data_IF_000252915540
#
_entry.id   IF_000252915540
#
_cell.length_a   1.000
_cell.length_b   1.000
_cell.length_c   1.000
_cell.angle_alpha   90.00
_cell.angle_beta   90.00
_cell.angle_gamma   90.00
#
_symmetry.space_group_name_H-M   'P 1'
#
loop_
_entity.id
_entity.type
_entity.pdbx_description
1 polymer ?
#
# COMPACT_ATOMS: atom_id res chain seq x y z
N UNK A 1 -14.09 27.62 11.83
CA UNK A 1 -13.19 27.05 12.34
C UNK A 1 -12.14 27.23 11.50
N UNK A 2 -11.20 28.77 12.17
CA UNK A 2 -9.96 29.13 11.33
C UNK A 2 -8.85 28.42 11.55
N UNK A 3 -7.93 27.66 10.31
CA UNK A 3 -6.77 26.96 10.24
C UNK A 3 -5.19 27.04 10.41
N UNK A 4 -5.48 28.54 11.85
CA UNK A 4 -4.64 29.45 12.29
C UNK A 4 -4.23 28.86 13.27
N UNK A 5 -4.46 27.78 14.17
CA UNK A 5 -3.81 27.43 15.32
C UNK A 5 -3.06 26.37 15.50
N UNK A 6 -2.50 26.26 13.95
CA UNK A 6 -1.69 25.13 13.89
C UNK A 6 -0.31 25.17 14.91
N UNK A 7 -0.34 24.16 16.27
CA UNK A 7 0.75 24.06 16.61
C UNK A 7 1.87 24.38 16.23
N UNK A 8 3.15 24.94 16.32
CA UNK A 8 4.26 25.13 15.58
C UNK A 8 4.99 23.43 16.06
N UNK A 9 5.29 22.96 15.04
CA UNK A 9 6.11 21.59 15.25
C UNK A 9 5.03 20.35 15.35
N UNK A 10 3.45 20.52 15.24
CA UNK A 10 2.62 19.19 15.16
C UNK A 10 3.11 17.93 14.49
N UNK A 11 4.09 18.47 13.32
CA UNK A 11 4.49 17.02 12.25
C UNK A 11 5.67 16.56 12.97
N UNK A 12 6.38 17.05 13.85
CA UNK A 12 7.71 16.47 14.62
C UNK A 12 6.96 15.98 15.81
N UNK A 13 5.99 16.00 16.46
CA UNK A 13 5.02 15.55 17.82
C UNK A 13 4.78 14.19 17.59
N UNK A 14 4.21 14.54 16.24
CA UNK A 14 3.14 12.80 15.45
C UNK A 14 4.35 12.25 14.66
N UNK A 15 5.25 12.63 14.33
CA UNK A 15 6.46 11.76 13.55
C UNK A 15 5.91 11.41 12.39
N UNK A 16 5.39 12.88 11.54
CA UNK A 16 4.40 12.67 10.11
C UNK A 16 5.50 12.97 9.17
N UNK A 17 6.56 13.48 9.08
CA UNK A 17 7.87 13.33 8.30
C UNK A 17 8.31 12.23 8.05
N UNK A 18 8.72 11.88 9.17
CA UNK A 18 9.20 9.81 8.91
C UNK A 18 8.93 9.13 8.36
N UNK A 19 7.08 9.23 8.58
CA UNK A 19 5.71 8.74 7.62
C UNK A 19 5.72 8.98 6.20
N UNK A 20 5.95 10.19 6.58
CA UNK A 20 6.01 10.50 4.62
C UNK A 20 7.21 10.34 3.96
N UNK A 21 8.72 10.06 4.71
CA UNK A 21 9.77 9.53 4.06
C UNK A 21 9.95 8.51 4.09
N UNK A 22 9.07 7.36 4.70
CA UNK A 22 8.88 6.06 4.84
C UNK A 22 8.25 5.49 3.38
N UNK A 23 7.30 6.34 2.89
CA UNK A 23 7.17 6.39 1.57
C UNK A 23 7.92 5.94 0.31
N UNK A 24 8.98 6.59 0.54
CA UNK A 24 10.37 6.71 -0.51
C UNK A 24 10.19 5.27 -0.82
N UNK A 25 10.31 4.05 0.15
CA UNK A 25 10.75 2.66 0.67
C UNK A 25 9.62 2.31 -0.50
N UNK A 26 10.05 1.04 -1.39
CA UNK A 26 9.14 -0.02 -2.08
C UNK A 26 8.56 -0.70 -0.98
N UNK A 27 9.37 -1.16 0.24
CA UNK A 27 8.94 -2.26 1.03
C UNK A 27 8.53 -1.72 2.26
N UNK A 28 7.26 -2.40 2.54
CA UNK A 28 6.27 -2.07 3.85
C UNK A 28 6.21 -3.16 4.47
N UNK A 29 6.90 -3.30 5.42
CA UNK A 29 6.75 -4.66 6.63
C UNK A 29 5.21 -4.63 7.63
N UNK A 30 5.03 -6.20 7.23
CA UNK A 30 3.54 -6.36 7.90
C UNK A 30 3.91 -6.96 9.90
N UNK A 31 2.68 -6.70 10.40
CA UNK A 31 2.87 -7.27 11.52
C UNK A 31 3.19 -8.47 12.11
N UNK A 32 2.90 -9.47 11.54
CA UNK A 32 2.92 -10.95 11.17
C UNK A 32 4.53 -11.22 10.55
N UNK A 33 5.58 -10.87 10.29
CA UNK A 33 6.34 -10.72 9.91
C UNK A 33 7.10 -11.21 8.52
N UNK A 34 5.53 -10.52 7.22
CA UNK A 34 6.04 -10.61 5.87
C UNK A 34 6.02 -9.46 5.80
N UNK A 35 5.84 -8.76 4.24
CA UNK A 35 6.41 -7.62 3.66
C UNK A 35 5.59 -7.36 2.60
N UNK A 36 5.01 -6.44 1.93
CA UNK A 36 5.11 -5.72 0.78
C UNK A 36 5.78 -5.21 -0.15
N UNK A 37 6.35 -5.13 -1.43
CA UNK A 37 6.55 -4.74 -2.42
C UNK A 37 6.01 -4.25 -3.22
N UNK A 38 6.05 -2.46 -3.43
CA UNK A 38 5.17 -1.76 -4.52
C UNK A 38 6.24 -1.26 -5.49
N UNK A 39 6.00 -1.32 -6.60
CA UNK A 39 6.75 -1.52 -7.67
C UNK A 39 5.45 -0.50 -8.13
N UNK A 40 6.00 0.83 -8.75
CA UNK A 40 5.25 1.35 -10.25
C UNK A 40 6.30 1.17 -11.23
N UNK A 41 5.65 0.46 -11.99
CA UNK A 41 5.96 0.75 -13.51
C UNK A 41 5.69 1.52 -14.57
N UNK A 42 5.82 1.54 -15.69
CA UNK A 42 5.14 2.73 -16.75
C UNK A 42 3.86 2.04 -16.88
N UNK A 43 3.32 0.44 -17.09
CA UNK A 43 1.95 -0.03 -17.52
C UNK A 43 1.41 -0.12 -16.35
N UNK A 44 1.74 -0.74 -14.64
CA UNK A 44 0.76 -0.52 -13.89
C UNK A 44 1.61 -0.52 -12.84
N UNK A 45 1.43 -1.26 -11.59
CA UNK A 45 1.55 -1.12 -10.16
C UNK A 45 1.38 -2.43 -9.57
N UNK A 46 2.75 -2.88 -10.02
CA UNK A 46 3.44 -4.39 -9.12
C UNK A 46 3.09 -4.07 -7.92
N UNK A 47 2.35 -5.48 -7.04
CA UNK A 47 2.57 -5.35 -5.87
C UNK A 47 2.80 -7.01 -5.05
N UNK A 48 3.57 -7.36 -4.70
CA UNK A 48 4.19 -8.61 -4.25
C UNK A 48 4.27 -8.43 -2.79
N UNK A 49 3.88 -9.65 -2.64
CA UNK A 49 3.92 -9.94 -0.95
C UNK A 49 4.56 -11.00 -0.16
N UNK A 50 5.35 -10.94 0.34
CA UNK A 50 6.43 -11.97 0.69
C UNK A 50 5.65 -12.40 2.15
N UNK A 51 5.78 -13.64 2.56
CA UNK A 51 5.73 -14.61 3.49
C UNK A 51 7.18 -14.70 4.13
N UNK A 52 7.19 -14.76 5.19
CA UNK A 52 8.97 -15.64 5.43
C UNK A 52 8.45 -16.41 5.18
N UNK A 53 9.92 -17.63 4.96
CA UNK A 53 10.40 -18.65 4.44
C UNK A 53 9.99 -19.80 4.96
N UNK A 54 9.55 -19.76 6.43
CA UNK A 54 9.38 -20.49 7.62
C UNK A 54 7.96 -20.88 7.35
N UNK A 55 7.00 -20.18 6.63
CA UNK A 55 5.70 -19.50 7.14
C UNK A 55 4.40 -21.31 6.53
N UNK A 56 3.67 -21.69 7.94
CA UNK A 56 3.08 -22.86 7.18
C UNK A 56 1.53 -21.92 6.45
N UNK A 57 0.96 -22.79 5.62
CA UNK A 57 -0.41 -21.97 4.92
C UNK A 57 -0.98 -21.20 5.73
N UNK A 58 -1.37 -21.39 7.00
CA UNK A 58 -2.10 -20.25 7.91
C UNK A 58 -1.26 -19.49 7.93
N UNK A 59 -0.16 -19.08 8.40
CA UNK A 59 0.38 -18.11 8.47
C UNK A 59 1.02 -17.30 7.38
N UNK A 60 0.53 -18.34 5.97
CA UNK A 60 0.89 -17.00 4.85
C UNK A 60 -0.55 -16.44 4.49
N UNK A 61 -1.65 -17.07 5.00
CA UNK A 61 -2.96 -16.81 5.05
C UNK A 61 -3.10 -15.24 5.55
N UNK A 62 -2.41 -15.85 6.78
CA UNK A 62 -2.57 -14.37 7.63
C UNK A 62 -2.04 -13.14 6.75
N UNK A 63 -0.54 -13.13 6.54
CA UNK A 63 0.30 -12.31 5.75
C UNK A 63 -0.79 -11.78 4.73
N UNK A 64 -1.04 -12.60 3.83
CA UNK A 64 -1.60 -12.00 2.61
C UNK A 64 -2.93 -11.18 3.04
N UNK A 65 -3.90 -11.82 4.06
CA UNK A 65 -4.77 -10.96 4.76
C UNK A 65 -4.64 -9.53 5.37
N UNK A 66 -3.36 -9.63 5.88
CA UNK A 66 -2.30 -7.90 6.38
C UNK A 66 -2.20 -7.31 5.47
N UNK A 67 -1.69 -7.61 4.49
CA UNK A 67 -1.37 -7.38 2.93
C UNK A 67 -2.71 -6.31 2.91
N UNK A 68 -3.42 -7.34 2.15
CA UNK A 68 -4.60 -6.70 1.44
C UNK A 68 -5.87 -5.82 2.65
N UNK A 69 -5.78 -5.47 3.35
CA UNK A 69 -5.66 -4.46 4.31
C UNK A 69 -5.20 -3.33 4.43
N UNK A 70 -3.52 -3.41 4.34
CA UNK A 70 -2.62 -2.41 3.99
C UNK A 70 -2.69 -1.72 2.67
N UNK A 71 -3.08 -2.33 1.59
CA UNK A 71 -2.58 -2.30 0.37
C UNK A 71 -3.67 -0.91 0.02
N UNK A 72 -4.54 -0.70 -0.07
CA UNK A 72 -5.45 0.50 -0.15
C UNK A 72 -4.91 1.79 0.54
N UNK A 73 -4.36 2.24 1.61
CA UNK A 73 -3.86 2.72 2.11
C UNK A 73 -2.45 3.33 1.40
N UNK A 74 -1.70 1.54 1.42
CA UNK A 74 -0.25 2.74 0.76
C UNK A 74 -0.91 2.98 -0.65
N UNK A 75 -1.22 2.60 -1.90
CA UNK A 75 -1.74 2.93 -3.08
C UNK A 75 -3.03 4.77 -2.61
N UNK A 76 -3.33 5.30 -2.00
CA UNK A 76 -3.66 6.53 -1.56
C UNK A 76 -2.44 7.16 -0.79
N UNK A 77 -1.56 6.66 0.03
CA UNK A 77 -0.33 7.71 0.45
C UNK A 77 0.56 8.01 -0.29
N UNK A 78 0.64 7.28 -1.68
CA UNK A 78 1.65 6.98 -2.74
C UNK A 78 1.19 7.83 -3.73
N UNK A 79 -0.09 7.93 -4.04
CA UNK A 79 -0.58 8.22 -4.78
C UNK A 79 -0.95 7.55 -6.05
N UNK A 80 -0.42 6.53 -5.79
CA UNK A 80 -0.72 5.44 -6.77
C UNK A 80 -2.09 5.12 -7.22
N UNK A 81 -2.06 4.82 -8.77
CA UNK A 81 -3.42 4.58 -9.52
C UNK A 81 -3.26 4.01 -11.00
N UNK A 82 -4.19 3.34 -11.70
CA UNK A 82 -4.41 3.25 -12.68
C UNK A 82 -4.33 1.48 -12.54
N UNK A 83 -4.23 0.30 -13.33
CA UNK A 83 -4.01 -0.92 -13.15
C UNK A 83 -2.69 -1.22 -11.72
N UNK A 84 -3.21 -2.04 -11.40
CA UNK A 84 -2.73 -2.78 -10.31
C UNK A 84 -2.48 -4.01 -10.00
N UNK A 85 -1.50 -4.95 -10.18
CA UNK A 85 -1.40 -6.48 -10.01
C UNK A 85 -0.74 -6.95 -8.70
N UNK A 86 -1.28 -7.58 -8.04
CA UNK A 86 -0.97 -8.37 -6.72
C UNK A 86 -0.72 -9.75 -6.74
N UNK A 87 0.55 -10.05 -6.47
CA UNK A 87 0.61 -11.44 -6.02
C UNK A 87 0.92 -11.87 -4.56
N UNK A 88 0.45 -13.27 -4.60
CA UNK A 88 0.17 -13.51 -3.41
C UNK A 88 1.20 -14.19 -2.87
N UNK A 89 1.59 -14.65 -1.60
CA UNK A 89 2.07 -16.09 -1.47
C UNK A 89 1.19 -16.94 -1.08
N UNK A 90 1.60 -18.19 -0.95
CA UNK A 90 0.77 -19.30 -0.98
C UNK A 90 -0.84 -18.59 -0.94
N UNK A 91 -1.43 -19.55 -1.74
CA UNK A 91 -2.75 -19.10 -1.19
C UNK A 91 -3.72 -19.89 -2.15
N UNK A 92 -5.08 -20.58 -1.57
CA UNK A 92 -5.55 -21.72 -1.86
C UNK A 92 -6.76 -20.78 -2.32
N UNK A 93 -7.48 -21.19 -3.94
CA UNK A 93 -8.35 -20.85 -4.39
C UNK A 93 -9.94 -20.18 -3.20
N UNK A 94 -9.78 -20.98 -2.44
CA UNK A 94 -10.74 -21.07 -1.67
C UNK A 94 -10.99 -19.97 -0.22
N UNK A 95 -9.98 -19.17 -0.31
CA UNK A 95 -9.87 -18.09 0.20
C UNK A 95 -9.60 -16.86 -0.85
N UNK A 96 -9.99 -16.63 -1.82
CA UNK A 96 -9.50 -15.40 -3.03
C UNK A 96 -11.12 -14.77 -2.50
N UNK A 97 -12.39 -15.09 -2.02
CA UNK A 97 -13.56 -14.45 -1.82
C UNK A 97 -12.96 -13.85 -0.32
N UNK A 98 -12.57 -14.13 0.16
CA UNK A 98 -12.33 -13.64 1.76
C UNK A 98 -11.38 -12.12 1.44
N UNK A 99 -9.78 -12.51 0.61
CA UNK A 99 -9.32 -11.59 0.15
C UNK A 99 -9.89 -10.62 -0.42
N UNK A 100 -10.83 -10.73 -1.38
CA UNK A 100 -11.77 -9.54 -2.02
C UNK A 100 -12.31 -8.55 -0.98
N UNK A 101 -13.29 -9.06 0.10
CA UNK A 101 -14.42 -8.98 0.78
C UNK A 101 -13.61 -7.88 1.78
N UNK A 102 -12.03 -8.38 2.16
CA UNK A 102 -11.10 -7.82 3.45
C UNK A 102 -10.18 -6.96 2.40
N UNK A 103 -9.82 -6.78 1.47
CA UNK A 103 -9.70 -5.16 0.40
C UNK A 103 -10.98 -4.32 0.76
N UNK A 104 -11.96 -4.83 0.03
CA UNK A 104 -13.17 -3.55 -0.34
C UNK A 104 -13.30 -3.32 1.08
N UNK A 105 -13.26 -3.78 2.14
CA UNK A 105 -13.81 -3.43 3.79
C UNK A 105 -12.68 -2.37 4.22
N UNK A 106 -11.57 -2.55 3.56
CA UNK A 106 -10.28 -1.27 3.76
C UNK A 106 -10.00 -0.34 2.69
N UNK A 107 -11.02 -0.01 1.89
CA UNK A 107 -10.87 0.89 0.68
C UNK A 107 -11.81 1.65 1.47
N UNK A 108 -11.43 3.32 1.02
CA UNK A 108 -12.58 4.16 1.45
C UNK A 108 -13.70 4.20 0.03
N UNK A 109 -14.59 4.61 0.25
CA UNK A 109 -15.57 4.96 -0.94
C UNK A 109 -14.26 5.92 -1.78
N UNK A 110 -13.91 6.98 -1.72
CA UNK A 110 -12.83 8.22 -2.39
C UNK A 110 -12.08 7.27 -3.46
N UNK A 111 -11.75 6.65 -3.03
CA UNK A 111 -10.73 5.31 -3.57
C UNK A 111 -11.42 4.74 -4.97
N UNK A 112 -12.26 5.06 -4.91
CA UNK A 112 -12.92 4.37 -6.16
C UNK A 112 -12.42 2.69 -6.90
N UNK A 113 -11.74 2.38 -6.20
CA UNK A 113 -11.03 0.82 -6.09
C UNK A 113 -12.07 0.07 -6.43
N UNK A 114 -11.33 -1.38 -7.90
CA UNK A 114 -12.28 -2.39 -8.66
C UNK A 114 -11.74 -3.25 -8.57
N UNK A 115 -12.04 -4.26 -8.50
CA UNK A 115 -11.77 -5.66 -8.28
C UNK A 115 -11.79 -5.90 -9.86
N UNK A 116 -11.16 -6.42 -10.71
CA UNK A 116 -10.59 -6.47 -12.56
C UNK A 116 -11.30 -8.01 -12.31
N UNK A 117 -10.51 -8.35 -11.28
CA UNK A 117 -10.56 -10.44 -11.52
C UNK A 117 -9.18 -11.22 -11.38
N UNK A 118 -9.26 -12.37 -11.15
CA UNK A 118 -7.86 -12.86 -11.04
C UNK A 118 -7.32 -13.50 -11.93
N UNK A 119 -6.13 -13.46 -12.10
CA UNK A 119 -5.36 -14.24 -13.86
C UNK A 119 -5.45 -15.16 -13.32
N UNK A 120 -4.75 -16.46 -14.41
CA UNK A 120 -4.78 -17.62 -14.00
C UNK A 120 -3.71 -18.38 -13.05
N UNK A 121 -2.61 -17.38 -12.70
CA UNK A 121 -1.76 -17.91 -12.34
C UNK A 121 -1.95 -17.28 -10.81
N UNK A 122 -3.44 -16.79 -10.75
CA UNK A 122 -3.29 -16.62 -8.94
C UNK A 122 -3.15 -15.04 -8.68
N UNK A 123 -2.87 -13.99 -9.85
CA UNK A 123 -2.93 -12.74 -9.16
C UNK A 123 -3.80 -11.85 -9.16
N UNK A 124 -4.25 -11.26 -8.32
CA UNK A 124 -5.41 -10.55 -8.06
C UNK A 124 -4.91 -9.09 -9.03
N UNK A 125 -5.99 -8.62 -10.15
CA UNK A 125 -5.65 -7.46 -10.95
C UNK A 125 -7.07 -6.39 -9.96
N UNK A 126 -6.24 -5.04 -9.89
CA UNK A 126 -7.28 -4.14 -9.56
C UNK A 126 -7.23 -2.91 -10.19
N UNK A 127 -8.10 -2.38 -10.47
CA UNK A 127 -8.56 -0.61 -11.52
C UNK A 127 -8.83 0.61 -10.08
N UNK A 128 -7.74 1.51 -10.04
CA UNK A 128 -8.09 2.59 -9.39
C UNK A 128 -7.80 4.13 -10.15
N UNK A 129 -8.39 4.91 -10.01
CA UNK A 129 -8.32 6.15 -10.69
C UNK A 129 -7.10 6.83 -10.47
N UNK A 130 -6.38 7.29 -11.66
CA UNK A 130 -5.28 8.33 -10.79
C UNK A 130 -5.35 9.51 -10.80
N UNK A 131 -5.96 9.43 -9.51
CA UNK A 131 -6.68 11.13 -9.39
C UNK A 131 -5.82 11.51 -8.28
N UNK A 132 -4.79 11.04 -7.71
CA UNK A 132 -3.99 11.72 -6.48
C UNK A 132 -2.54 11.94 -7.18
N UNK A 133 -2.22 12.91 -6.19
CA UNK A 133 -0.90 13.30 -6.45
C UNK A 133 0.16 12.35 -6.23
N UNK A 134 1.39 11.97 -7.17
CA UNK A 134 2.25 10.97 -7.00
C UNK A 134 3.83 11.84 -6.37
N UNK A 135 4.40 11.43 -5.62
CA UNK A 135 5.69 12.14 -4.75
C UNK A 135 6.39 11.31 -5.78
N UNK A 136 7.57 12.32 -6.57
CA UNK A 136 8.72 12.01 -6.77
C UNK A 136 9.44 12.00 -6.34
N UNK A 137 10.94 11.35 -6.20
CA UNK A 137 12.08 11.39 -5.82
C UNK A 137 12.87 12.68 -5.81
N UNK A 138 12.29 13.75 -6.34
CA UNK A 138 12.70 15.07 -5.97
C UNK A 138 12.13 15.78 -4.86
N UNK A 139 10.99 15.49 -4.82
CA UNK A 139 10.11 15.98 -4.14
C UNK A 139 10.34 15.42 -2.64
N UNK A 140 10.55 14.23 -2.44
CA UNK A 140 11.28 13.67 -1.21
C UNK A 140 12.34 14.29 -0.91
N UNK A 141 13.29 14.75 -1.72
CA UNK A 141 14.77 15.14 -1.39
C UNK A 141 14.40 16.88 -1.02
N UNK A 142 13.60 17.19 -1.26
CA UNK A 142 13.05 18.41 -1.23
C UNK A 142 12.57 19.00 0.14
N UNK A 143 11.71 17.81 0.57
CA UNK A 143 11.36 17.16 2.14
C UNK A 143 12.58 17.31 2.79
N UNK A 144 13.38 16.49 2.79
CA UNK A 144 14.44 15.79 3.56
C UNK A 144 15.50 17.14 3.63
N UNK A 145 15.51 17.89 2.47
CA UNK A 145 16.38 18.87 2.90
C UNK A 145 15.56 20.01 3.57
N UNK A 146 14.77 20.53 3.19
CA UNK A 146 13.79 21.29 4.67
C UNK A 146 13.79 20.80 5.72
N UNK A 147 13.90 19.78 6.06
CA UNK A 147 14.32 19.17 7.37
C UNK A 147 14.88 19.48 8.27
N UNK A 148 16.52 19.09 6.89
CA UNK A 148 17.85 19.55 8.17
C UNK A 148 18.06 21.60 7.99
N UNK A 149 17.60 22.00 7.56
CA UNK A 149 17.24 23.86 7.83
C UNK A 149 16.44 23.88 9.25
#
# INVERSE_FOLDING_TARGET
MCIRDRVKGCFDKFSVWEQILALRSEIVDLPSGGNLIIEKTQAFVAIDINTSKNSSLNSSLNVNIEAVKEIPRQLRLRGLGGKVVIEFGPLSKKYRKKIEETLILNSLSSDKLRIAGWTNLGNLELEKPRDRFFLSNNEFNQIEKNLLE
#
